data_IF_888741661136
#
_entry.id   IF_888741661136
#
_cell.length_a   1.000
_cell.length_b   1.000
_cell.length_c   1.000
_cell.angle_alpha   90.00
_cell.angle_beta   90.00
_cell.angle_gamma   90.00
#
_symmetry.space_group_name_H-M   'P 1'
#
loop_
_entity.id
_entity.type
_entity.pdbx_description
1 polymer ?
#
# COMPACT_ATOMS: atom_id res chain seq x y z
N UNK A 1 18.96 -9.53 5.24
CA UNK A 1 17.93 -8.81 5.92
C UNK A 1 16.86 -7.80 5.55
N UNK A 2 17.83 -6.53 5.82
CA UNK A 2 17.05 -5.46 5.61
C UNK A 2 16.97 -4.79 4.27
N UNK A 3 17.39 -5.14 3.25
CA UNK A 3 16.60 -5.21 2.17
C UNK A 3 15.58 -5.87 1.89
N UNK A 4 14.86 -6.83 2.81
CA UNK A 4 14.10 -7.63 2.57
C UNK A 4 12.62 -6.69 3.03
N UNK A 5 12.66 -6.50 3.91
CA UNK A 5 12.14 -5.53 4.96
C UNK A 5 11.82 -3.88 3.91
N UNK A 6 12.70 -3.66 3.46
CA UNK A 6 12.30 -2.30 3.06
C UNK A 6 11.66 -2.49 1.63
N UNK A 7 12.19 -3.65 1.14
CA UNK A 7 11.11 -4.20 -0.20
C UNK A 7 9.19 -4.25 0.13
N UNK A 8 9.08 -4.88 1.59
CA UNK A 8 7.77 -5.01 1.82
C UNK A 8 6.94 -3.95 2.18
N UNK A 9 7.55 -3.07 2.61
CA UNK A 9 7.49 -1.75 3.07
C UNK A 9 6.61 -1.05 1.89
N UNK A 10 7.58 -0.83 0.64
CA UNK A 10 7.27 -0.17 -0.86
C UNK A 10 5.89 -0.96 -1.23
N UNK A 11 6.01 -2.35 -1.04
CA UNK A 11 4.57 -3.37 -1.88
C UNK A 11 3.31 -2.95 -0.93
N UNK A 12 3.54 -2.92 0.42
CA UNK A 12 2.94 -2.82 1.43
C UNK A 12 1.75 -1.15 0.97
N UNK A 13 2.82 -0.48 0.69
CA UNK A 13 2.28 1.54 0.27
C UNK A 13 2.12 1.27 -1.15
N UNK A 14 2.03 0.64 -2.05
CA UNK A 14 1.73 0.62 -3.64
C UNK A 14 0.77 -0.05 -3.26
N UNK A 15 0.52 -1.27 -3.14
CA UNK A 15 -0.81 -2.11 -3.31
C UNK A 15 -2.09 -1.24 -2.48
N UNK A 16 -1.87 -0.53 -1.39
CA UNK A 16 -3.16 0.07 -0.67
C UNK A 16 -3.52 0.94 -1.33
N UNK A 17 -2.50 2.12 -1.93
CA UNK A 17 -2.54 3.53 -2.89
C UNK A 17 -3.43 2.86 -4.14
N UNK A 18 -2.91 1.69 -4.66
CA UNK A 18 -3.79 1.12 -5.98
C UNK A 18 -5.71 0.68 -5.47
N UNK A 19 -5.27 0.10 -4.71
CA UNK A 19 -6.60 -0.47 -4.09
C UNK A 19 -7.68 1.08 -4.26
N UNK A 20 -6.95 1.80 -3.03
CA UNK A 20 -8.07 3.01 -2.79
C UNK A 20 -8.28 3.31 -4.16
N UNK A 21 -7.02 4.18 -5.13
CA UNK A 21 -7.45 4.69 -6.45
C UNK A 21 -8.59 3.88 -7.24
N UNK A 22 -8.60 2.65 -7.15
CA UNK A 22 -9.89 1.50 -8.26
C UNK A 22 -10.97 2.09 -7.40
N UNK A 23 -10.97 1.54 -6.31
CA UNK A 23 -12.30 2.45 -5.64
C UNK A 23 -12.57 3.41 -5.90
N UNK A 24 -12.37 4.79 -5.71
CA UNK A 24 -12.57 5.98 -6.12
C UNK A 24 -13.16 5.90 -7.42
N UNK A 25 -12.34 5.63 -8.40
CA UNK A 25 -12.02 5.60 -9.86
C UNK A 25 -13.55 4.65 -10.35
N UNK A 26 -13.72 3.43 -9.28
CA UNK A 26 -15.67 3.05 -9.12
C UNK A 26 -16.17 3.94 -8.81
N UNK A 27 -16.23 4.40 -8.03
CA UNK A 27 -17.33 4.79 -7.40
C UNK A 27 -17.57 6.45 -8.18
N UNK A 28 -16.52 7.22 -8.87
CA UNK A 28 -16.96 8.57 -9.88
C UNK A 28 -17.35 7.99 -11.01
N UNK A 29 -17.00 6.61 -11.19
CA UNK A 29 -17.70 6.27 -12.45
C UNK A 29 -19.16 6.23 -12.32
N UNK A 30 -19.41 4.99 -11.37
CA UNK A 30 -20.99 4.92 -10.97
C UNK A 30 -21.58 6.59 -10.20
N UNK A 31 -20.92 7.32 -10.16
CA UNK A 31 -21.97 8.72 -9.69
C UNK A 31 -21.95 9.29 -10.71
N UNK A 32 -20.95 9.01 -11.88
CA UNK A 32 -21.49 10.09 -13.10
C UNK A 32 -22.42 9.52 -13.93
N UNK A 33 -22.60 8.43 -14.18
CA UNK A 33 -23.96 7.55 -14.77
C UNK A 33 -25.12 8.21 -13.93
N UNK A 34 -25.21 8.24 -12.55
CA UNK A 34 -26.26 8.41 -11.97
C UNK A 34 -26.79 9.96 -12.20
N UNK A 35 -26.10 10.92 -12.17
CA UNK A 35 -25.43 11.84 -12.62
C UNK A 35 -26.35 11.78 -14.24
N UNK A 36 -25.92 11.69 -15.22
CA UNK A 36 -26.19 11.38 -16.94
C UNK A 36 -27.59 11.03 -16.43
N UNK A 37 -27.91 9.74 -15.91
CA UNK A 37 -29.14 9.44 -15.79
C UNK A 37 -30.27 10.09 -15.56
N UNK A 38 -30.04 10.93 -13.84
CA UNK A 38 -30.98 12.17 -13.62
C UNK A 38 -31.22 13.37 -14.54
N UNK A 39 -30.05 13.62 -14.98
CA UNK A 39 -30.11 15.11 -16.04
C UNK A 39 -30.92 14.35 -17.33
N UNK A 40 -30.95 13.54 -17.38
CA UNK A 40 -31.58 13.14 -18.41
C UNK A 40 -33.33 13.31 -18.52
N UNK A 41 -33.57 12.30 -17.50
CA UNK A 41 -34.94 11.95 -16.72
C UNK A 41 -35.26 13.61 -16.32
N UNK A 42 -34.74 14.31 -15.98
CA UNK A 42 -34.85 15.94 -15.47
C UNK A 42 -35.14 16.72 -16.42
N UNK A 43 -34.05 16.72 -17.54
CA UNK A 43 -34.63 17.90 -18.78
C UNK A 43 -34.68 17.23 -20.55
N UNK A 44 -34.10 15.90 -20.46
CA UNK A 44 -34.42 14.99 -21.78
C UNK A 44 -33.92 15.28 -22.97
N UNK A 45 -32.44 15.84 -22.23
CA UNK A 45 -31.64 15.79 -23.10
C UNK A 45 -30.45 14.78 -23.47
N UNK A 46 -30.33 14.56 -25.09
CA UNK A 46 -30.38 13.39 -25.60
C UNK A 46 -28.70 13.32 -25.52
N UNK A 47 -27.90 13.93 -25.16
CA UNK A 47 -26.63 14.20 -24.60
C UNK A 47 -26.51 13.16 -23.62
N UNK A 48 -27.09 13.59 -22.25
CA UNK A 48 -26.95 12.79 -21.17
C UNK A 48 -27.11 11.02 -21.20
N UNK A 49 -27.94 11.36 -22.23
CA UNK A 49 -28.57 9.83 -22.68
C UNK A 49 -27.29 8.90 -23.17
N UNK A 50 -26.73 9.40 -24.10
CA UNK A 50 -25.51 8.80 -24.85
C UNK A 50 -23.92 8.97 -23.95
N UNK A 51 -23.99 9.99 -23.05
CA UNK A 51 -23.06 10.23 -22.11
C UNK A 51 -23.26 9.01 -21.50
N UNK A 52 -24.02 8.20 -20.74
CA UNK A 52 -24.63 7.37 -19.90
C UNK A 52 -24.29 5.76 -20.39
N UNK A 53 -25.09 6.13 -21.42
CA UNK A 53 -24.42 4.60 -22.43
C UNK A 53 -23.20 4.29 -23.07
N UNK A 54 -22.26 5.19 -23.05
CA UNK A 54 -21.02 5.17 -23.74
C UNK A 54 -19.92 4.65 -22.66
N UNK A 55 -20.25 5.30 -21.26
CA UNK A 55 -19.79 4.79 -20.13
C UNK A 55 -20.24 3.72 -19.81
N UNK A 56 -21.25 3.17 -20.12
CA UNK A 56 -21.82 2.26 -19.32
C UNK A 56 -21.00 0.27 -20.36
N UNK A 57 -21.15 1.39 -21.66
CA UNK A 57 -20.90 0.67 -22.35
C UNK A 57 -19.13 0.52 -22.66
N UNK A 58 -18.42 1.22 -22.22
CA UNK A 58 -16.94 1.01 -22.05
C UNK A 58 -15.97 0.08 -21.76
N UNK A 59 -16.89 -0.73 -20.84
CA UNK A 59 -16.41 -1.97 -19.41
C UNK A 59 -15.64 -1.24 -18.66
N UNK A 60 -15.19 0.14 -18.50
CA UNK A 60 -14.29 0.67 -17.39
C UNK A 60 -14.17 -0.02 -15.92
N UNK A 61 -16.00 0.54 -15.45
CA UNK A 61 -16.17 -0.34 -14.33
C UNK A 61 -15.97 -2.05 -13.94
N UNK A 62 -16.33 -2.48 -14.92
CA UNK A 62 -15.49 -4.11 -15.05
C UNK A 62 -14.37 -3.65 -14.71
N UNK A 63 -13.88 -3.12 -15.72
CA UNK A 63 -12.18 -2.89 -15.83
C UNK A 63 -11.47 -3.08 -14.60
N UNK A 64 -12.46 -1.70 -13.86
CA UNK A 64 -11.90 -1.36 -12.00
C UNK A 64 -11.89 -2.75 -11.34
N UNK A 65 -12.86 -3.54 -11.36
CA UNK A 65 -13.09 -4.50 -10.58
C UNK A 65 -12.44 -5.61 -10.67
N UNK A 66 -11.69 -6.11 -12.12
CA UNK A 66 -11.46 -7.12 -12.11
C UNK A 66 -9.50 -6.67 -12.02
N UNK A 67 -8.81 -5.52 -12.11
CA UNK A 67 -7.76 -4.95 -11.31
C UNK A 67 -7.76 -4.94 -9.73
N UNK A 68 -8.89 -4.71 -8.85
CA UNK A 68 -8.75 -4.82 -7.90
C UNK A 68 -8.98 -6.50 -7.27
N UNK A 69 -10.01 -7.26 -7.61
CA UNK A 69 -9.66 -8.67 -7.50
C UNK A 69 -7.92 -9.17 -7.83
N UNK A 70 -7.21 -8.56 -8.83
CA UNK A 70 -6.22 -9.14 -8.93
C UNK A 70 -5.10 -8.23 -7.38
N UNK A 71 -5.72 -7.41 -7.05
CA UNK A 71 -4.48 -7.33 -6.23
C UNK A 71 -4.13 -8.16 -4.69
N UNK A 72 -4.78 -9.15 -4.60
CA UNK A 72 -4.88 -10.49 -3.63
C UNK A 72 -5.75 -10.09 -2.28
N UNK A 73 -7.20 -9.01 -2.36
CA UNK A 73 -7.84 -8.76 -1.52
C UNK A 73 -7.83 -10.10 -0.25
N UNK A 74 -8.08 -10.10 1.03
CA UNK A 74 -8.74 -11.21 2.05
C UNK A 74 -9.71 -11.05 1.53
N UNK A 75 -10.57 -12.86 2.18
CA UNK A 75 -12.27 -12.66 1.88
C UNK A 75 -12.75 -11.80 2.17
N UNK A 76 -12.73 -11.11 3.42
CA UNK A 76 -13.59 -10.03 4.27
C UNK A 76 -13.40 -8.92 2.92
N UNK A 77 -12.52 -8.18 2.93
CA UNK A 77 -11.98 -6.92 1.72
C UNK A 77 -12.59 -7.49 0.28
N UNK A 78 -12.99 -8.84 0.19
CA UNK A 78 -13.28 -9.26 -1.41
C UNK A 78 -14.82 -9.00 -1.61
N UNK A 79 -15.82 -9.65 -0.10
CA UNK A 79 -16.89 -9.18 -0.21
C UNK A 79 -17.64 -8.23 0.09
N UNK A 80 -16.86 -7.34 1.02
CA UNK A 80 -17.27 -5.66 0.81
C UNK A 80 -17.07 -5.13 -0.91
N UNK A 81 -16.15 -5.37 -1.69
CA UNK A 81 -15.99 -5.39 -2.98
C UNK A 81 -17.26 -5.87 -3.77
N UNK A 82 -17.30 -7.02 -3.83
CA UNK A 82 -17.98 -7.83 -4.43
C UNK A 82 -19.87 -7.14 -3.48
N UNK A 83 -19.90 -6.87 -2.15
CA UNK A 83 -21.55 -6.58 -2.25
C UNK A 83 -21.67 -5.06 -2.72
N UNK A 84 -20.67 -3.99 -2.61
CA UNK A 84 -20.34 -3.07 -3.31
C UNK A 84 -20.81 -2.76 -5.03
N UNK A 85 -20.26 -3.92 -5.26
CA UNK A 85 -20.47 -3.77 -6.91
C UNK A 85 -21.52 -4.74 -7.19
N UNK A 86 -22.18 -5.54 -6.69
CA UNK A 86 -23.69 -6.08 -6.46
C UNK A 86 -25.02 -4.91 -6.62
N UNK A 87 -24.88 -4.10 -5.55
CA UNK A 87 -25.62 -2.71 -5.13
C UNK A 87 -25.66 -1.91 -6.38
N UNK A 88 -24.42 -1.78 -7.28
CA UNK A 88 -24.11 -0.94 -7.84
C UNK A 88 -24.54 -1.62 -9.74
N UNK A 89 -24.92 -2.77 -9.62
CA UNK A 89 -25.59 -3.01 -10.78
C UNK A 89 -26.90 -3.37 -10.38
N UNK A 90 -27.33 -3.12 -9.04
CA UNK A 90 -28.69 -3.16 -9.21
C UNK A 90 -29.39 -1.81 -9.53
N UNK A 91 -28.64 -0.63 -9.27
CA UNK A 91 -28.40 0.67 -9.40
C UNK A 91 -28.83 1.14 -11.25
N UNK A 92 -27.61 0.41 -11.76
CA UNK A 92 -27.44 0.87 -13.31
C UNK A 92 -28.90 0.22 -13.59
N UNK A 93 -29.32 -1.40 -13.94
CA UNK A 93 -30.76 -1.28 -13.69
C UNK A 93 -31.87 -0.66 -13.78
N UNK A 94 -31.78 0.03 -12.75
CA UNK A 94 -32.38 1.19 -12.24
C UNK A 94 -32.87 2.24 -12.62
N UNK A 95 -31.52 2.68 -13.19
CA UNK A 95 -31.11 4.29 -13.77
C UNK A 95 -31.86 3.58 -15.80
N UNK A 96 -31.21 2.07 -15.93
CA UNK A 96 -31.84 2.43 -17.61
C UNK A 96 -33.66 1.83 -17.05
N UNK A 97 -33.91 1.07 -16.70
CA UNK A 97 -35.43 1.56 -16.72
C UNK A 97 -36.09 3.03 -16.09
N UNK A 98 -35.64 4.19 -15.49
CA UNK A 98 -36.14 4.93 -15.87
C UNK A 98 -35.66 5.78 -16.94
N UNK A 99 -34.27 5.61 -17.83
CA UNK A 99 -34.44 6.16 -18.51
C UNK A 99 -34.70 5.95 -20.04
N UNK A 100 -35.43 4.34 -19.85
CA UNK A 100 -36.34 3.79 -21.10
C UNK A 100 -37.53 4.32 -20.71
N UNK A 101 -38.67 4.70 -19.45
CA UNK A 101 -39.65 5.11 -19.75
C UNK A 101 -39.35 6.68 -19.54
N UNK A 102 -38.34 7.23 -19.61
CA UNK A 102 -38.53 9.03 -19.85
C UNK A 102 -38.45 9.16 -21.84
N UNK A 103 -37.35 8.29 -22.30
CA UNK A 103 -37.33 7.88 -23.87
C UNK A 103 -38.72 7.78 -24.52
N UNK A 104 -39.85 7.00 -23.84
CA UNK A 104 -41.23 6.42 -24.27
C UNK A 104 -41.79 7.71 -24.22
N UNK A 105 -41.90 8.58 -22.77
CA UNK A 105 -42.62 9.57 -22.76
C UNK A 105 -42.54 10.57 -23.14
N UNK A 106 -41.38 10.96 -23.51
CA UNK A 106 -40.52 12.15 -24.41
C UNK A 106 -40.71 11.74 -26.09
N UNK A 107 -41.51 10.83 -26.11
CA UNK A 107 -41.87 10.62 -28.12
C UNK A 107 -40.25 10.44 -28.43
N UNK A 108 -39.34 9.71 -28.01
CA UNK A 108 -38.00 10.07 -28.59
C UNK A 108 -37.59 8.90 -29.19
N UNK A 109 -37.61 9.07 -30.50
CA UNK A 109 -36.75 7.58 -31.48
C UNK A 109 -35.92 7.67 -31.77
N UNK A 110 -35.25 7.07 -30.69
CA UNK A 110 -33.46 6.77 -30.70
C UNK A 110 -33.42 5.69 -31.44
N UNK A 111 -33.73 5.81 -32.78
CA UNK A 111 -32.80 4.63 -33.79
C UNK A 111 -31.63 3.88 -33.31
N UNK A 112 -30.67 4.72 -32.66
CA UNK A 112 -29.74 4.10 -31.80
C UNK A 112 -29.82 3.75 -30.93
N UNK A 113 -31.26 4.16 -30.40
CA UNK A 113 -30.91 3.01 -29.23
C UNK A 113 -31.39 1.21 -29.82
N UNK A 114 -31.97 1.08 -31.06
CA UNK A 114 -31.73 -0.27 -31.67
C UNK A 114 -30.35 -0.61 -31.50
N UNK A 115 -29.35 -0.10 -32.01
CA UNK A 115 -28.03 -0.45 -32.28
C UNK A 115 -27.50 -0.89 -31.07
N UNK A 116 -27.61 -0.22 -29.72
CA UNK A 116 -27.47 -0.27 -28.46
C UNK A 116 -28.24 -1.49 -28.07
N UNK A 117 -29.71 -1.57 -28.32
CA UNK A 117 -30.00 -2.96 -27.89
C UNK A 117 -29.52 -4.31 -28.41
N UNK A 118 -29.23 -4.23 -29.66
CA UNK A 118 -28.38 -5.12 -29.98
C UNK A 118 -26.68 -5.16 -29.85
N UNK A 119 -26.32 -4.06 -29.03
CA UNK A 119 -25.17 -4.34 -27.85
C UNK A 119 -25.49 -4.62 -26.79
N UNK A 120 -26.96 -4.97 -26.31
CA UNK A 120 -27.18 -5.99 -25.40
C UNK A 120 -26.15 -7.66 -25.08
N UNK A 121 -25.15 -6.98 -24.01
CA UNK A 121 -24.73 -8.52 -23.91
C UNK A 121 -25.20 -9.40 -24.29
N UNK A 122 -24.38 -10.33 -24.76
CA UNK A 122 -24.76 -12.08 -25.21
C UNK A 122 -24.93 -12.39 -24.00
N UNK A 123 -25.84 -13.00 -23.00
CA UNK A 123 -25.64 -13.17 -21.65
C UNK A 123 -25.85 -14.76 -21.96
N UNK A 124 -25.03 -15.38 -22.77
CA UNK A 124 -24.67 -16.55 -23.15
C UNK A 124 -23.50 -16.51 -23.71
N UNK A 125 -22.43 -15.50 -23.45
CA UNK A 125 -21.20 -15.80 -24.02
C UNK A 125 -20.18 -15.91 -22.44
N UNK A 126 -20.42 -15.59 -21.78
CA UNK A 126 -19.36 -16.06 -20.39
C UNK A 126 -19.94 -17.29 -19.42
N UNK A 127 -19.17 -18.22 -19.79
CA UNK A 127 -20.45 -19.61 -19.06
C UNK A 127 -20.21 -19.86 -17.69
N UNK A 128 -18.95 -18.89 -17.00
CA UNK A 128 -19.08 -18.56 -15.71
C UNK A 128 -19.73 -17.98 -14.65
N UNK A 129 -20.34 -16.42 -15.52
CA UNK A 129 -20.52 -15.40 -14.08
C UNK A 129 -22.76 -15.75 -14.26
N UNK A 130 -22.98 -16.64 -15.43
CA UNK A 130 -24.73 -16.80 -15.41
C UNK A 130 -25.02 -17.29 -14.30
N UNK A 131 -24.44 -18.37 -13.78
CA UNK A 131 -25.28 -18.83 -12.48
C UNK A 131 -25.38 -18.29 -11.15
N UNK A 132 -24.91 -17.80 -10.98
CA UNK A 132 -25.11 -16.70 -9.87
C UNK A 132 -25.91 -15.87 -10.47
N UNK A 133 -25.75 -14.55 -11.10
CA UNK A 133 -26.38 -13.68 -11.27
C UNK A 133 -28.05 -13.87 -11.96
N UNK A 134 -28.17 -15.30 -12.19
CA UNK A 134 -29.61 -15.47 -12.46
C UNK A 134 -30.54 -15.91 -11.27
N UNK A 135 -29.86 -16.45 -10.36
CA UNK A 135 -30.51 -16.62 -8.87
C UNK A 135 -30.55 -15.59 -7.99
N UNK A 136 -29.73 -14.38 -7.89
CA UNK A 136 -29.70 -12.90 -7.74
C UNK A 136 -30.78 -11.98 -8.01
N UNK A 137 -31.41 -12.29 -9.44
CA UNK A 137 -31.99 -11.39 -10.17
C UNK A 137 -33.40 -11.81 -9.15
N UNK A 138 -33.83 -12.44 -8.86
CA UNK A 138 -34.57 -12.81 -7.67
C UNK A 138 -35.08 -12.24 -6.93
N UNK A 139 -34.42 -11.26 -6.44
CA UNK A 139 -34.96 -9.98 -5.87
C UNK A 139 -36.35 -9.06 -6.83
N UNK A 140 -37.35 -9.01 -6.47
CA UNK A 140 -38.14 -8.46 -7.29
C UNK A 140 -37.18 -7.12 -7.20
N UNK A 141 -37.51 -6.48 -8.80
CA UNK A 141 -36.94 -4.80 -8.51
C UNK A 141 -37.85 -4.32 -8.41
N UNK A 142 -37.57 -3.43 -6.90
CA UNK A 142 -39.16 -3.03 -6.24
C UNK A 142 -40.07 -2.35 -6.88
N UNK A 143 -38.72 -1.33 -7.59
CA UNK A 143 -39.48 0.02 -8.39
C UNK A 143 -40.38 -0.53 -9.61
N UNK A 144 -40.49 -1.45 -10.25
CA UNK A 144 -41.71 -1.75 -11.48
C UNK A 144 -42.12 -3.00 -11.85
N UNK A 145 -42.67 -2.95 -12.38
CA UNK A 145 -42.96 -3.99 -13.54
C UNK A 145 -42.84 -3.38 -14.93
N UNK A 146 -41.83 -3.48 -15.39
CA UNK A 146 -41.42 -2.90 -16.60
C UNK A 146 -42.46 -3.15 -17.99
N UNK A 147 -42.89 -4.06 -18.02
CA UNK A 147 -43.62 -4.56 -18.97
C UNK A 147 -45.09 -3.55 -18.69
N UNK A 148 -45.76 -3.35 -17.24
CA UNK A 148 -46.83 -2.64 -16.83
C UNK A 148 -46.59 -1.34 -17.14
N UNK A 149 -45.38 -0.58 -16.31
CA UNK A 149 -45.10 0.77 -16.94
C UNK A 149 -44.93 1.17 -17.75
N UNK A 150 -44.47 0.42 -18.93
CA UNK A 150 -44.44 0.97 -20.13
C UNK A 150 -45.77 1.34 -20.73
N UNK A 151 -46.79 0.49 -20.47
CA UNK A 151 -48.10 1.29 -20.88
C UNK A 151 -48.91 1.86 -20.52
N UNK A 152 -48.15 2.99 -19.20
CA UNK A 152 -48.32 3.61 -18.64
C UNK A 152 -48.92 5.12 -19.85
N UNK A 153 -49.46 6.44 -19.23
CA UNK A 153 -49.69 6.93 -20.29
C UNK A 153 -48.47 7.98 -20.09
N UNK A 154 -47.68 8.74 -21.04
CA UNK A 154 -46.31 9.47 -21.03
C UNK A 154 -46.23 10.18 -19.91
N UNK A 155 -47.09 11.08 -19.52
CA UNK A 155 -46.85 11.92 -18.22
C UNK A 155 -46.84 10.91 -16.75
N UNK A 156 -47.61 9.64 -16.60
CA UNK A 156 -46.87 8.93 -16.00
C UNK A 156 -46.06 8.15 -16.03
N UNK A 157 -45.60 7.86 -16.63
CA UNK A 157 -44.17 7.37 -17.38
C UNK A 157 -42.83 8.57 -17.31
N UNK A 158 -42.96 9.51 -16.89
CA UNK A 158 -41.80 10.19 -16.82
C UNK A 158 -42.21 10.49 -15.39
N UNK A 159 -42.98 10.94 -14.81
CA UNK A 159 -43.21 11.07 -12.93
C UNK A 159 -42.61 9.86 -12.71
N UNK A 160 -43.11 8.45 -13.01
CA UNK A 160 -42.69 7.10 -12.61
C UNK A 160 -40.62 7.12 -12.63
N UNK A 161 -40.16 7.82 -13.67
CA UNK A 161 -38.68 7.82 -14.13
C UNK A 161 -38.56 8.50 -13.04
N UNK A 162 -38.74 9.71 -12.71
CA UNK A 162 -38.52 10.70 -11.69
C UNK A 162 -38.34 9.84 -10.48
N UNK A 163 -39.41 9.87 -10.07
CA UNK A 163 -39.68 8.92 -8.70
C UNK A 163 -38.64 7.92 -8.10
N UNK A 164 -38.24 7.26 -9.53
CA UNK A 164 -37.22 6.09 -9.37
C UNK A 164 -35.55 6.29 -9.03
N UNK A 165 -35.47 7.71 -9.65
CA UNK A 165 -34.10 8.12 -9.88
C UNK A 165 -33.90 9.31 -8.02
N UNK A 166 -34.91 9.60 -7.92
CA UNK A 166 -34.75 10.58 -6.86
C UNK A 166 -35.69 10.51 -5.80
N UNK A 167 -36.28 8.96 -5.68
CA UNK A 167 -36.33 8.09 -4.52
C UNK A 167 -35.18 8.31 -2.94
N UNK A 168 -35.84 8.53 -2.14
CA UNK A 168 -35.03 8.19 -0.76
C UNK A 168 -34.36 6.68 -0.74
N UNK A 169 -35.32 5.46 -1.21
CA UNK A 169 -34.84 4.46 -1.41
C UNK A 169 -32.91 4.15 -2.58
N UNK A 170 -33.45 5.17 -3.77
CA UNK A 170 -32.05 5.31 -4.52
C UNK A 170 -31.47 5.48 -4.01
N UNK A 171 -31.18 7.06 -3.04
CA UNK A 171 -30.67 7.62 -2.72
C UNK A 171 -29.55 6.53 -1.23
N UNK A 172 -30.61 5.69 -0.59
CA UNK A 172 -30.24 4.93 0.25
C UNK A 172 -29.13 3.81 -0.03
N UNK A 173 -30.03 3.02 -1.13
CA UNK A 173 -29.32 2.17 -2.26
C UNK A 173 -27.33 2.70 -2.50
N UNK A 174 -27.70 3.93 -3.19
CA UNK A 174 -26.32 4.86 -2.97
C UNK A 174 -25.58 4.66 -2.22
N UNK A 175 -26.24 4.92 -0.81
CA UNK A 175 -25.26 5.27 0.42
C UNK A 175 -24.19 3.51 0.97
N UNK A 176 -24.94 2.79 0.23
CA UNK A 176 -24.50 1.13 0.65
C UNK A 176 -23.34 0.73 0.10
N UNK A 177 -22.85 1.38 -1.14
CA UNK A 177 -22.08 1.16 -1.93
C UNK A 177 -20.87 1.89 -1.84
N UNK A 178 -21.44 3.41 -1.04
CA UNK A 178 -20.54 3.99 -0.29
C UNK A 178 -19.62 3.72 0.72
N UNK A 179 -20.66 2.97 1.48
CA UNK A 179 -20.36 2.76 3.14
C UNK A 179 -19.36 1.41 2.97
N UNK A 180 -20.34 0.32 2.13
CA UNK A 180 -18.76 -0.99 1.82
C UNK A 180 -17.77 -0.01 1.54
N UNK A 181 -17.87 0.42 0.60
CA UNK A 181 -16.15 1.40 -0.39
C UNK A 181 -15.40 2.08 0.97
N UNK A 182 -16.02 2.36 1.77
CA UNK A 182 -15.52 2.82 3.38
C UNK A 182 -15.01 2.07 3.88
N UNK A 183 -15.50 1.10 4.37
CA UNK A 183 -15.35 -0.10 5.09
C UNK A 183 -14.29 -0.58 4.69
N UNK A 184 -14.26 -1.04 3.48
CA UNK A 184 -13.02 -1.92 2.37
C UNK A 184 -12.00 -0.71 2.89
N UNK A 185 -11.86 0.69 2.65
CA UNK A 185 -10.75 1.08 2.72
C UNK A 185 -10.19 1.40 4.05
N UNK A 186 -11.04 0.79 5.33
CA UNK A 186 -10.70 1.15 6.69
C UNK A 186 -10.02 -0.36 6.95
N UNK A 187 -10.14 -1.42 6.31
CA UNK A 187 -10.06 -2.81 6.55
C UNK A 187 -8.30 -2.86 5.79
N UNK A 188 -8.12 -1.90 4.53
CA UNK A 188 -7.06 -1.76 3.81
C UNK A 188 -6.11 -1.10 5.41
N UNK A 189 -6.40 -0.40 5.48
CA UNK A 189 -5.67 0.66 6.56
C UNK A 189 -5.14 -0.38 7.83
N UNK A 190 -6.41 -1.00 8.30
CA UNK A 190 -6.12 -1.90 9.55
C UNK A 190 -5.48 -3.28 9.24
N UNK A 191 -5.16 -3.83 7.72
CA UNK A 191 -4.29 -4.87 7.13
C UNK A 191 -2.72 -4.01 7.22
N UNK A 192 -2.49 -2.94 6.69
CA UNK A 192 -1.20 -2.27 6.19
C UNK A 192 -1.16 -2.07 7.92
N UNK A 193 -1.54 -1.77 8.73
CA UNK A 193 -1.51 -1.37 10.35
C UNK A 193 -0.80 -3.02 11.48
N UNK A 194 -1.58 -3.67 10.57
CA UNK A 194 -1.17 -4.94 11.31
C UNK A 194 0.05 -5.42 10.45
N UNK A 195 0.51 -5.55 9.05
CA UNK A 195 1.53 -5.74 8.74
C UNK A 195 2.89 -4.72 9.15
N UNK A 196 2.49 -3.49 9.25
CA UNK A 196 3.62 -2.63 10.06
C UNK A 196 4.16 -3.55 11.07
N UNK A 197 2.87 -3.31 12.36
CA UNK A 197 3.12 -3.89 13.75
C UNK A 197 4.45 -5.23 13.75
N UNK A 198 3.61 -6.16 12.89
CA UNK A 198 4.56 -7.29 12.94
C UNK A 198 6.35 -6.92 12.25
N UNK A 199 6.13 -6.50 11.68
CA UNK A 199 7.48 -6.07 11.05
C UNK A 199 8.36 -4.67 12.14
N UNK A 200 7.52 -4.08 13.02
CA UNK A 200 8.14 -3.54 14.20
C UNK A 200 8.85 -4.49 15.33
N UNK A 201 8.08 -5.70 15.67
CA UNK A 201 8.60 -6.84 16.34
C UNK A 201 9.86 -7.67 15.61
N UNK A 202 9.70 -7.47 14.35
CA UNK A 202 11.24 -8.70 13.90
C UNK A 202 12.27 -7.39 13.83
N UNK A 203 11.97 -5.95 13.57
CA UNK A 203 13.18 -4.67 13.65
C UNK A 203 13.71 -4.46 14.95
N UNK A 204 12.55 -4.51 16.29
CA UNK A 204 13.21 -4.33 17.35
C UNK A 204 13.94 -5.88 17.59
N UNK A 205 13.53 -6.81 17.29
CA UNK A 205 14.48 -8.20 17.82
C UNK A 205 15.63 -7.93 17.05
N UNK A 206 15.76 -7.59 15.84
CA UNK A 206 17.27 -7.30 15.17
C UNK A 206 18.08 -6.21 15.59
N UNK A 207 17.46 -5.54 16.24
CA UNK A 207 18.11 -3.64 16.76
C UNK A 207 18.47 -4.52 18.22
N UNK A 208 18.15 -5.65 19.07
CA UNK A 208 18.36 -5.88 20.23
C UNK A 208 19.05 -6.84 20.07
N UNK A 209 19.07 -7.42 19.15
CA UNK A 209 20.69 -8.86 18.90
C UNK A 209 21.65 -8.18 18.21
N UNK A 210 21.90 -6.75 17.61
CA UNK A 210 22.54 -6.00 16.78
C UNK A 210 23.38 -4.94 18.16
N UNK A 211 22.84 -4.57 19.03
CA UNK A 211 23.19 -3.60 20.06
C UNK A 211 23.79 -4.97 20.84
N UNK A 212 22.77 -6.03 21.52
CA UNK A 212 23.85 -6.89 21.96
C UNK A 212 25.33 -7.91 21.46
N UNK A 213 25.31 -8.08 20.24
CA UNK A 213 26.89 -8.28 19.67
C UNK A 213 27.50 -7.50 19.69
N UNK A 214 27.49 -5.95 19.45
CA UNK A 214 28.04 -4.68 19.35
C UNK A 214 29.06 -4.87 20.80
N UNK A 215 28.01 -5.06 22.21
CA UNK A 215 28.39 -4.76 23.17
C UNK A 215 29.54 -6.38 23.42
N UNK A 216 29.04 -7.35 22.95
CA UNK A 216 30.13 -8.22 22.71
C UNK A 216 31.21 -7.91 22.30
N UNK A 217 31.38 -7.50 21.35
CA UNK A 217 32.64 -7.06 20.64
C UNK A 217 33.40 -5.99 21.23
N UNK A 218 32.65 -5.10 22.50
CA UNK A 218 33.56 -4.16 23.06
C UNK A 218 34.43 -4.85 23.76
N UNK A 219 33.15 -5.76 24.67
CA UNK A 219 33.88 -6.58 25.89
C UNK A 219 35.34 -7.12 25.40
N UNK A 220 34.94 -8.08 24.32
CA UNK A 220 35.97 -8.91 23.89
C UNK A 220 37.33 -7.92 23.34
N UNK A 221 36.84 -7.05 22.63
CA UNK A 221 37.98 -6.13 22.43
C UNK A 221 38.69 -5.54 23.39
N UNK A 222 37.99 -5.38 24.56
CA UNK A 222 38.60 -4.38 26.08
C UNK A 222 39.38 -5.90 26.46
N UNK A 223 39.29 -7.02 26.67
CA UNK A 223 39.63 -8.08 27.11
C UNK A 223 41.28 -8.36 26.47
N UNK A 224 41.25 -8.26 25.36
CA UNK A 224 42.34 -8.51 24.50
C UNK A 224 43.29 -7.36 24.84
N UNK A 225 43.00 -5.98 25.03
CA UNK A 225 43.53 -5.00 25.12
C UNK A 225 44.76 -5.08 26.30
N UNK A 226 43.36 -5.49 27.39
CA UNK A 226 44.06 -5.66 28.59
C UNK A 226 45.20 -6.95 28.79
N UNK A 227 44.83 -7.99 27.69
CA UNK A 227 45.79 -9.25 27.99
C UNK A 227 47.36 -8.78 27.18
N UNK A 228 47.04 -8.17 26.00
CA UNK A 228 48.22 -7.33 25.38
C UNK A 228 49.01 -6.77 26.39
N UNK A 229 48.55 -5.61 27.35
CA UNK A 229 48.94 -4.45 28.20
C UNK A 229 49.69 -5.51 29.32
N UNK A 230 49.37 -6.75 30.00
CA UNK A 230 49.65 -7.28 30.86
C UNK A 230 50.94 -7.99 30.54
N UNK A 231 50.66 -8.98 29.06
CA UNK A 231 51.59 -9.65 28.04
C UNK A 231 53.42 -8.44 28.08
N UNK A 232 52.81 -7.00 27.29
CA UNK A 232 54.10 -6.28 27.39
C UNK A 232 54.47 -6.10 29.10
N UNK A 233 54.06 -5.84 29.85
CA UNK A 233 54.69 -5.56 31.10
C UNK A 233 55.43 -6.65 31.36
N UNK A 234 55.10 -7.80 31.17
CA UNK A 234 56.19 -8.83 31.66
C UNK A 234 57.04 -9.33 31.11
N UNK A 235 56.75 -9.05 29.91
CA UNK A 235 57.77 -8.82 28.63
C UNK A 235 58.86 -7.90 29.19
N UNK A 236 58.48 -6.39 29.89
CA UNK A 236 59.20 -5.62 30.47
C UNK A 236 60.56 -5.92 31.62
N UNK A 237 59.72 -6.54 32.26
CA UNK A 237 59.98 -7.07 33.55
C UNK A 237 61.03 -8.52 33.23
N UNK A 238 60.79 -9.43 32.11
CA UNK A 238 61.65 -10.50 32.10
C UNK A 238 63.27 -9.30 31.17
N UNK A 239 62.73 -8.11 30.74
CA UNK A 239 63.70 -7.91 30.19
C UNK A 239 64.93 -6.82 30.63
N UNK A 240 64.49 -6.48 32.07
CA UNK A 240 64.98 -5.81 33.35
C UNK A 240 66.04 -6.87 34.02
N UNK A 241 65.70 -7.77 33.99
CA UNK A 241 66.54 -9.47 34.44
C UNK A 241 67.78 -9.52 33.48
N UNK A 242 67.81 -8.88 32.56
CA UNK A 242 68.95 -9.30 31.25
C UNK A 242 69.82 -8.43 31.08
N UNK A 243 70.62 -8.31 31.94
CA UNK A 243 71.47 -6.44 32.14
C UNK A 243 72.88 -6.79 31.44
N UNK A 244 72.98 -8.47 30.87
CA UNK A 244 74.29 -8.98 29.61
C UNK A 244 73.23 -9.04 28.34
N UNK A 245 72.41 -9.04 28.37
CA UNK A 245 71.85 -9.04 26.65
C UNK A 245 71.45 -7.33 26.40
N UNK A 246 71.24 -6.28 27.61
CA UNK A 246 71.28 -5.38 27.43
C UNK A 246 72.54 -4.45 26.53
N UNK A 247 73.79 -4.94 26.82
CA UNK A 247 75.13 -4.87 26.16
C UNK A 247 75.28 -5.08 25.13
N UNK A 248 75.11 -6.50 24.72
CA UNK A 248 75.07 -7.08 23.32
C UNK A 248 74.39 -6.57 22.60
N UNK A 249 73.09 -6.00 22.54
CA UNK A 249 72.22 -5.12 21.93
C UNK A 249 72.49 -3.83 21.40
N UNK A 250 73.38 -3.21 22.53
CA UNK A 250 73.76 -1.64 22.23
C UNK A 250 75.01 -1.78 20.97
N UNK A 251 75.65 -3.11 21.19
CA UNK A 251 76.90 -3.20 20.41
C UNK A 251 76.58 -3.49 19.31
N UNK A 252 75.36 -4.10 18.81
CA UNK A 252 75.27 -4.18 17.20
C UNK A 252 74.26 -3.96 16.70
N UNK A 253 73.39 -2.90 17.32
CA UNK A 253 72.47 -2.14 16.43
C UNK A 253 72.58 -0.74 17.42
N UNK A 254 73.31 0.28 17.07
CA UNK A 254 73.39 1.51 16.34
C UNK A 254 72.56 1.89 15.08
N UNK A 255 71.13 2.01 15.17
CA UNK A 255 70.51 2.71 14.89
C UNK A 255 69.04 3.63 15.07
N UNK A 256 69.26 4.86 15.22
CA UNK A 256 68.50 5.71 15.63
C UNK A 256 66.72 5.36 15.36
N UNK A 257 66.23 4.61 14.83
CA UNK A 257 64.85 4.53 14.74
C UNK A 257 64.16 3.52 15.29
N UNK A 258 63.85 3.30 16.64
CA UNK A 258 63.15 2.04 17.30
C UNK A 258 62.25 3.01 18.08
N UNK A 259 61.10 2.86 18.22
CA UNK A 259 60.10 3.26 18.99
C UNK A 259 58.57 3.79 19.19
N UNK A 260 58.28 3.93 17.74
CA UNK A 260 57.06 4.87 17.80
C UNK A 260 55.61 4.16 17.12
N UNK A 261 55.71 3.35 16.89
CA UNK A 261 55.01 2.55 16.27
C UNK A 261 53.33 1.79 17.20
N UNK A 262 53.57 1.80 18.86
CA UNK A 262 52.37 1.05 19.12
C UNK A 262 50.82 2.45 19.43
N UNK A 263 51.71 4.01 19.50
CA UNK A 263 50.64 4.51 19.22
C UNK A 263 49.19 5.12 18.33
N UNK A 264 50.05 4.71 17.23
CA UNK A 264 48.91 5.38 16.40
C UNK A 264 48.08 3.88 15.58
N UNK A 265 48.12 2.58 15.78
CA UNK A 265 47.13 1.65 15.80
C UNK A 265 46.26 1.79 16.96
N UNK A 266 46.70 2.29 18.16
CA UNK A 266 45.35 2.16 19.43
C UNK A 266 44.77 3.62 19.35
N UNK A 267 45.15 4.69 18.61
CA UNK A 267 44.39 6.05 18.07
C UNK A 267 43.00 5.45 17.09
N UNK A 268 43.58 4.94 16.10
CA UNK A 268 43.08 4.48 14.88
C UNK A 268 41.90 3.32 15.26
N UNK A 269 41.93 2.71 16.21
CA UNK A 269 41.00 1.69 16.91
C UNK A 269 40.00 2.09 17.51
N UNK A 270 40.53 3.54 18.65
CA UNK A 270 39.27 4.34 19.26
C UNK A 270 38.49 5.02 18.36
N UNK A 271 38.99 5.58 17.38
CA UNK A 271 38.69 6.36 16.58
C UNK A 271 37.40 5.15 15.53
N UNK A 272 37.92 4.51 15.41
CA UNK A 272 36.30 3.20 14.05
C UNK A 272 35.86 2.94 15.77
N UNK A 273 36.06 2.28 16.67
CA UNK A 273 35.38 2.10 18.36
C UNK A 273 33.97 3.50 18.44
N UNK A 274 34.74 4.45 18.66
CA UNK A 274 33.67 5.45 18.68
C UNK A 274 32.41 6.01 17.50
N UNK A 275 33.35 5.95 16.19
CA UNK A 275 32.27 6.24 15.48
C UNK A 275 31.44 5.22 15.21
N UNK A 276 31.53 4.32 14.82
CA UNK A 276 30.82 2.99 15.36
C UNK A 276 29.38 2.47 16.46
N UNK A 277 30.46 3.30 17.59
CA UNK A 277 29.29 3.58 18.91
C UNK A 277 28.43 4.67 18.39
N UNK A 278 28.94 5.70 17.84
CA UNK A 278 27.62 6.51 17.43
C UNK A 278 26.84 6.69 16.47
N UNK A 279 27.33 5.77 15.81
CA UNK A 279 26.41 5.18 14.53
C UNK A 279 25.36 4.24 15.15
N UNK A 280 25.69 3.78 15.79
CA UNK A 280 24.46 2.84 16.78
C UNK A 280 23.80 3.34 17.81
N UNK A 281 24.30 4.21 18.50
CA UNK A 281 23.35 5.35 19.15
C UNK A 281 22.49 5.89 18.45
N UNK A 282 22.93 7.19 17.39
CA UNK A 282 21.86 7.64 16.39
C UNK A 282 20.80 6.66 15.68
N UNK A 283 20.99 5.58 15.43
CA UNK A 283 20.34 4.36 14.99
C UNK A 283 18.77 4.34 16.55
N UNK A 284 19.55 4.02 17.32
CA UNK A 284 18.64 3.32 18.53
C UNK A 284 17.77 5.36 19.06
N UNK A 285 18.07 6.37 18.34
CA UNK A 285 17.55 7.05 19.30
C UNK A 285 16.62 7.50 18.35
N UNK A 286 16.70 7.32 16.92
CA UNK A 286 15.89 8.12 15.75
C UNK A 286 14.64 7.12 15.35
N UNK A 287 14.64 5.94 15.72
CA UNK A 287 13.31 5.13 15.94
C UNK A 287 12.29 5.62 16.80
N UNK A 288 13.02 6.10 17.77
CA UNK A 288 11.73 6.76 18.49
C UNK A 288 10.65 8.01 18.84
N UNK A 289 11.17 8.41 17.57
CA UNK A 289 10.39 9.55 17.42
C UNK A 289 9.88 9.55 15.74
N UNK A 290 9.31 8.80 15.26
CA UNK A 290 8.73 8.55 13.95
C UNK A 290 7.00 8.33 14.10
N UNK A 291 6.29 9.10 14.54
CA UNK A 291 4.82 9.38 14.64
C UNK A 291 4.37 9.25 13.27
N UNK A 292 5.17 9.44 11.98
CA UNK A 292 4.74 9.45 11.07
C UNK A 292 5.57 8.86 10.11
N UNK A 293 4.38 8.02 9.36
CA UNK A 293 4.90 6.94 8.63
C UNK A 293 5.67 7.46 7.38
N UNK A 294 6.01 8.47 6.83
CA UNK A 294 6.87 9.23 5.89
C UNK A 294 7.84 9.81 6.46
N UNK A 295 7.44 10.00 7.66
CA UNK A 295 9.26 10.77 8.20
C UNK A 295 9.97 8.76 8.69
N UNK A 296 9.62 7.94 8.93
CA UNK A 296 10.00 6.34 9.30
C UNK A 296 10.52 6.50 7.81
N UNK A 297 10.21 6.52 6.55
CA UNK A 297 10.49 5.97 5.73
C UNK A 297 12.06 6.95 5.00
N UNK A 298 11.78 8.02 4.85
CA UNK A 298 12.76 9.12 4.52
C UNK A 298 14.19 8.85 5.71
N UNK A 299 13.92 8.69 6.51
CA UNK A 299 15.16 8.39 7.06
C UNK A 299 15.51 6.98 7.48
N UNK A 300 14.82 5.86 7.40
CA UNK A 300 15.45 4.28 7.00
C UNK A 300 16.39 5.01 5.33
N UNK A 301 16.47 5.56 4.17
CA UNK A 301 16.66 5.98 3.31
C UNK A 301 17.88 6.72 3.84
N UNK A 302 18.02 7.22 4.48
CA UNK A 302 19.09 8.57 5.03
C UNK A 302 19.91 7.40 5.62
N UNK A 303 19.42 6.50 6.19
CA UNK A 303 20.27 5.47 7.58
C UNK A 303 21.33 4.56 6.31
N UNK A 304 20.45 4.12 5.32
CA UNK A 304 20.94 2.93 4.42
C UNK A 304 22.21 3.44 3.67
N UNK A 305 21.89 4.63 3.42
CA UNK A 305 23.21 5.73 2.23
C UNK A 305 24.19 6.30 3.38
N UNK A 306 24.24 6.25 4.46
CA UNK A 306 25.35 6.64 5.64
C UNK A 306 25.73 5.60 5.61
N UNK A 307 25.48 4.38 6.11
CA UNK A 307 26.12 2.85 6.11
C UNK A 307 27.17 2.44 5.29
N UNK A 308 25.79 2.77 3.60
CA UNK A 308 27.29 2.72 2.28
C UNK A 308 28.40 3.44 2.07
N UNK A 309 28.23 4.73 2.50
CA UNK A 309 29.47 5.84 2.57
C UNK A 309 29.98 5.54 3.39
N UNK A 310 30.08 4.63 4.72
CA UNK A 310 31.32 4.48 5.75
C UNK A 310 31.94 2.95 5.17
N UNK A 311 31.50 2.11 4.48
CA UNK A 311 31.70 1.24 4.28
C UNK A 311 32.55 1.48 2.88
N UNK A 312 32.41 2.17 2.33
CA UNK A 312 33.57 3.01 1.20
C UNK A 312 34.87 3.90 1.93
N UNK A 313 34.69 4.37 2.64
CA UNK A 313 35.80 4.88 3.70
C UNK A 313 37.05 3.82 4.06
N UNK A 314 36.06 2.77 4.65
CA UNK A 314 37.17 1.74 4.88
C UNK A 314 37.66 1.09 3.92
N UNK A 315 37.39 1.01 3.25
CA UNK A 315 37.96 0.51 1.47
C UNK A 315 39.24 1.47 0.88
N UNK A 316 39.45 2.42 1.53
CA UNK A 316 40.41 3.30 0.94
C UNK A 316 41.58 3.51 1.91
#
# INVERSE_FOLDING_TARGET
MAVSTSHRFVEIHDWKEEAWTLANEALHLADLMTDDARAFVQFGDAREYIAFWDLLNSGELEHVVEQQKALGLTEAEQALVDHAYHEAEILKLTDEIAMKLCIKAYGLDFAQHREIEHMTWDVTKEPGYHRQRLDFVKRPMWYTNESHDMQLPAEEQAMLARNILFDIKYEHDRHLIRHDLEEFYHSLDDRAMETIHGIEGTVALVASLLSATTASFVVSSMCMVVYLVQKLLSYRAKSSLDSNLQNLAKQNFGGKNRGRVPWAFAGAFFLYASVVTFAIIYLQTSSYHADDVNDAASRNWLIMRTLFYSERIVVL
#
